data_IF_126343039838
#
_entry.id   IF_126343039838
#
_cell.length_a   1.000
_cell.length_b   1.000
_cell.length_c   1.000
_cell.angle_alpha   90.00
_cell.angle_beta   90.00
_cell.angle_gamma   90.00
#
_symmetry.space_group_name_H-M   'P 1'
#
loop_
_entity.id
_entity.type
_entity.pdbx_description
1 polymer ?
#
# COMPACT_ATOMS: atom_id res chain seq x y z
N UNK A 1 55.16 48.36 -32.16
CA UNK A 1 54.61 49.15 -31.95
C UNK A 1 54.49 48.89 -30.38
N UNK A 2 55.32 48.48 -29.50
CA UNK A 2 55.47 49.54 -28.51
C UNK A 2 54.72 49.98 -27.42
N UNK A 3 54.50 49.47 -26.37
CA UNK A 3 53.84 49.64 -24.76
C UNK A 3 54.20 51.35 -24.52
N UNK A 4 53.61 51.95 -23.32
CA UNK A 4 54.01 51.30 -22.19
C UNK A 4 52.82 51.87 -21.06
N UNK A 5 52.65 52.05 -19.83
CA UNK A 5 52.40 52.50 -18.72
C UNK A 5 51.01 52.80 -18.09
N UNK A 6 50.56 53.24 -16.77
CA UNK A 6 51.15 53.09 -15.77
C UNK A 6 50.32 52.08 -14.66
N UNK A 7 50.43 51.64 -13.19
CA UNK A 7 51.06 51.80 -12.51
C UNK A 7 50.58 52.26 -11.07
N UNK A 8 50.53 52.07 -9.83
CA UNK A 8 50.17 52.66 -8.34
C UNK A 8 48.76 51.87 -7.75
N UNK A 9 49.11 51.02 -6.81
CA UNK A 9 50.28 50.66 -5.71
C UNK A 9 49.88 51.10 -4.12
N UNK A 10 49.28 50.17 -3.77
CA UNK A 10 49.71 50.44 -2.31
C UNK A 10 48.41 49.48 -0.92
N UNK A 11 49.18 48.55 -0.42
CA UNK A 11 48.16 47.98 0.69
C UNK A 11 49.61 49.00 1.58
N UNK A 12 49.08 49.20 3.02
CA UNK A 12 49.25 47.54 3.75
C UNK A 12 48.87 47.75 5.36
N UNK A 13 48.14 46.63 5.51
CA UNK A 13 48.72 46.40 7.56
C UNK A 13 48.41 47.02 8.73
N UNK A 14 47.83 46.48 9.82
CA UNK A 14 48.02 45.78 11.13
C UNK A 14 47.06 45.82 12.22
N UNK A 15 46.57 44.54 12.33
CA UNK A 15 46.77 43.49 13.46
C UNK A 15 46.16 43.95 15.31
N UNK A 16 46.47 42.86 15.57
CA UNK A 16 46.59 42.82 17.13
C UNK A 16 45.00 43.31 18.11
N UNK A 17 44.04 42.00 18.43
CA UNK A 17 44.05 41.93 19.45
C UNK A 17 43.32 40.49 20.44
N UNK A 18 44.12 40.28 21.06
CA UNK A 18 44.01 38.51 21.70
C UNK A 18 42.80 39.06 23.01
N UNK A 19 42.63 37.92 23.39
CA UNK A 19 42.66 37.07 24.99
C UNK A 19 41.62 38.26 25.93
N UNK A 20 40.29 38.01 26.47
CA UNK A 20 40.59 37.82 27.82
C UNK A 20 39.38 37.18 28.13
N UNK A 21 39.46 35.54 29.08
CA UNK A 21 38.48 34.53 29.49
C UNK A 21 38.52 35.02 31.27
N UNK A 22 36.95 35.51 31.64
CA UNK A 22 36.54 35.29 32.56
C UNK A 22 35.65 34.63 33.21
N UNK A 23 36.13 34.05 34.18
CA UNK A 23 34.97 33.10 35.19
C UNK A 23 35.09 33.42 36.32
N UNK A 24 33.83 33.53 36.68
CA UNK A 24 33.16 34.03 37.92
C UNK A 24 31.95 32.84 38.04
N UNK A 25 32.19 31.46 38.76
CA UNK A 25 31.69 30.62 39.16
C UNK A 25 31.00 31.24 40.84
N UNK A 26 29.53 30.70 40.91
CA UNK A 26 29.13 30.96 42.34
C UNK A 26 28.50 29.60 42.20
N UNK A 27 29.06 28.49 42.73
CA UNK A 27 28.28 27.18 43.48
C UNK A 27 28.05 26.91 44.80
N UNK A 28 26.82 26.29 45.45
CA UNK A 28 26.46 25.75 46.31
C UNK A 28 24.84 26.02 46.83
N UNK A 29 23.72 24.95 46.84
CA UNK A 29 23.78 23.75 47.55
C UNK A 29 22.44 23.00 46.92
N UNK A 30 22.39 21.60 47.18
CA UNK A 30 21.28 21.18 46.29
C UNK A 30 20.10 20.56 47.40
N UNK A 31 18.95 20.47 46.75
CA UNK A 31 17.82 20.03 47.18
C UNK A 31 16.95 18.71 46.75
N UNK A 32 17.51 17.53 47.68
CA UNK A 32 16.49 16.23 47.87
C UNK A 32 16.19 15.96 46.37
N UNK A 33 16.51 15.07 45.92
CA UNK A 33 16.44 13.59 45.11
C UNK A 33 14.80 12.89 46.37
N UNK A 34 13.71 13.69 45.56
CA UNK A 34 12.10 13.43 45.85
C UNK A 34 12.12 11.52 44.39
N UNK A 35 12.24 10.52 44.59
CA UNK A 35 11.97 9.29 44.18
C UNK A 35 10.32 9.78 43.99
N UNK A 36 9.85 9.96 42.67
CA UNK A 36 8.72 10.14 42.56
C UNK A 36 7.66 8.57 41.95
N UNK A 37 7.10 8.12 42.33
CA UNK A 37 7.15 7.07 42.42
C UNK A 37 6.25 6.96 41.07
N UNK A 38 6.40 6.70 39.56
CA UNK A 38 5.11 6.29 38.72
C UNK A 38 4.13 5.40 38.88
N UNK A 39 3.24 6.00 39.10
CA UNK A 39 1.50 5.33 39.45
C UNK A 39 1.28 4.51 38.26
N UNK A 40 1.65 3.58 38.17
CA UNK A 40 1.01 2.58 36.84
C UNK A 40 -0.33 2.43 37.20
N UNK A 41 -1.00 2.53 36.78
CA UNK A 41 -2.81 2.15 36.72
C UNK A 41 -3.30 1.19 35.89
N UNK A 42 -3.17 0.04 35.31
CA UNK A 42 -3.94 -0.37 34.43
C UNK A 42 -2.98 -0.24 33.03
N UNK A 43 -1.66 -0.70 33.27
CA UNK A 43 -0.69 -0.91 31.58
C UNK A 43 -0.80 -0.42 31.20
N UNK A 44 -1.27 0.76 30.76
CA UNK A 44 -1.27 1.83 30.56
C UNK A 44 0.01 3.60 30.60
N UNK A 45 0.89 2.97 29.89
CA UNK A 45 2.21 4.47 29.99
C UNK A 45 1.44 5.46 29.53
N UNK A 46 1.59 6.11 30.39
CA UNK A 46 1.00 7.81 30.34
C UNK A 46 2.27 8.57 29.89
N UNK A 47 2.55 8.78 28.83
CA UNK A 47 3.64 9.87 28.32
C UNK A 47 2.78 11.21 28.89
N UNK A 48 3.63 11.93 29.61
CA UNK A 48 3.68 13.06 30.26
C UNK A 48 3.62 13.92 29.10
N UNK A 49 2.89 14.45 27.95
CA UNK A 49 3.22 15.20 28.19
C UNK A 49 2.98 16.86 28.66
N UNK A 50 4.12 17.25 28.99
CA UNK A 50 4.24 18.52 29.86
C UNK A 50 3.44 19.97 28.93
N UNK A 51 1.97 19.80 29.36
CA UNK A 51 1.17 20.61 29.01
C UNK A 51 1.71 22.10 29.51
N UNK A 52 2.56 22.87 28.64
CA UNK A 52 2.35 24.16 28.70
C UNK A 52 1.34 24.92 28.00
N UNK A 53 1.13 25.66 28.92
CA UNK A 53 -0.98 25.87 28.25
C UNK A 53 -0.59 27.05 27.46
N UNK A 54 -1.16 26.53 26.12
CA UNK A 54 -1.38 27.32 24.83
C UNK A 54 -2.02 26.65 23.72
N UNK A 55 -3.13 27.21 23.63
CA UNK A 55 -4.06 26.19 22.42
C UNK A 55 -3.22 26.14 21.11
N UNK A 56 -2.92 24.68 20.84
CA UNK A 56 -2.22 24.18 20.14
C UNK A 56 -2.32 24.48 18.41
N UNK A 57 -3.81 25.43 18.24
CA UNK A 57 -4.42 25.94 17.02
C UNK A 57 -3.82 27.40 17.32
N UNK A 58 -2.94 27.85 17.90
CA UNK A 58 -2.96 29.43 18.21
C UNK A 58 -1.75 29.75 17.30
N UNK A 59 -1.63 29.48 16.21
CA UNK A 59 -0.69 29.98 14.75
C UNK A 59 -0.31 31.47 15.28
N UNK A 60 -0.74 32.46 16.11
CA UNK A 60 -0.51 33.58 16.27
C UNK A 60 0.44 33.97 16.75
N UNK A 61 0.72 32.63 17.89
CA UNK A 61 2.32 32.41 19.05
C UNK A 61 2.94 32.31 18.43
N UNK A 62 2.96 30.88 17.60
CA UNK A 62 4.20 30.30 16.55
C UNK A 62 4.75 30.72 15.49
N UNK A 63 4.09 31.87 14.94
CA UNK A 63 4.50 32.79 14.09
C UNK A 63 4.15 33.81 14.65
N UNK A 64 5.56 34.74 14.28
CA UNK A 64 5.62 36.04 14.85
C UNK A 64 4.52 37.23 13.49
N UNK A 65 3.97 38.34 13.73
CA UNK A 65 3.57 39.12 12.73
C UNK A 65 4.23 39.85 11.61
N UNK A 66 3.89 39.69 10.21
CA UNK A 66 4.86 40.01 9.16
C UNK A 66 4.55 41.36 9.29
N UNK A 67 5.35 41.88 8.36
CA UNK A 67 5.21 43.25 8.00
C UNK A 67 3.87 43.66 7.01
N UNK A 68 3.31 44.81 7.57
CA UNK A 68 2.00 45.30 6.60
C UNK A 68 2.62 44.90 4.88
N UNK A 69 1.82 44.09 4.58
CA UNK A 69 2.45 44.32 2.93
C UNK A 69 3.07 42.85 2.75
N UNK A 70 3.62 42.14 3.91
CA UNK A 70 4.45 40.99 3.03
C UNK A 70 3.75 39.77 3.86
N UNK A 71 2.29 39.75 4.37
CA UNK A 71 2.00 38.48 5.05
C UNK A 71 1.13 37.55 3.84
N UNK A 72 1.47 37.75 2.61
CA UNK A 72 1.83 36.61 1.79
C UNK A 72 3.22 36.60 0.82
N UNK A 73 4.29 37.17 1.36
CA UNK A 73 5.47 36.67 0.52
C UNK A 73 6.01 35.24 0.90
N UNK A 74 7.13 35.27 0.14
CA UNK A 74 7.54 33.86 0.37
C UNK A 74 7.98 32.76 1.38
N UNK A 75 7.89 34.18 2.64
CA UNK A 75 8.16 33.42 3.85
C UNK A 75 7.00 33.80 4.83
N UNK A 76 6.08 34.45 4.42
CA UNK A 76 5.12 35.17 5.04
C UNK A 76 4.10 34.04 6.26
N UNK A 77 3.80 34.43 7.25
CA UNK A 77 3.20 33.43 8.42
C UNK A 77 1.76 32.80 7.62
N UNK A 78 1.65 33.54 6.66
CA UNK A 78 -0.03 32.81 6.12
C UNK A 78 0.62 31.55 5.26
N UNK A 79 1.49 31.32 4.75
CA UNK A 79 2.30 29.99 3.79
C UNK A 79 2.47 29.24 5.29
N UNK A 80 3.27 29.17 6.18
CA UNK A 80 3.81 28.25 7.71
C UNK A 80 2.39 27.92 7.54
N UNK A 81 1.28 28.47 8.83
CA UNK A 81 0.56 28.33 8.85
C UNK A 81 -0.32 27.52 8.00
N UNK A 82 -0.89 27.64 6.44
CA UNK A 82 -1.63 26.95 5.63
C UNK A 82 -0.78 25.54 5.44
N UNK A 83 0.68 25.37 5.61
CA UNK A 83 1.27 24.41 5.66
C UNK A 83 1.51 23.20 7.06
N UNK A 84 1.15 23.62 7.73
CA UNK A 84 0.91 23.26 9.20
C UNK A 84 -0.03 22.72 9.33
N UNK A 85 -1.12 23.63 8.95
CA UNK A 85 -2.92 22.78 8.53
C UNK A 85 -2.70 21.75 8.01
N UNK A 86 -2.29 22.12 6.88
CA UNK A 86 -2.28 21.19 5.38
C UNK A 86 -1.40 19.94 5.34
N UNK A 87 -0.60 19.77 6.16
CA UNK A 87 0.02 18.57 6.51
C UNK A 87 -0.70 17.69 7.66
N UNK A 88 -1.47 18.24 8.89
CA UNK A 88 -2.02 17.56 9.65
C UNK A 88 -3.34 16.92 8.98
N UNK A 89 -3.99 17.78 8.22
CA UNK A 89 -5.10 17.25 7.23
C UNK A 89 -4.67 16.59 6.30
N UNK A 90 -3.78 16.38 5.26
CA UNK A 90 -2.70 15.58 4.64
C UNK A 90 -2.46 14.28 5.29
N UNK A 91 -1.84 14.17 6.42
CA UNK A 91 -1.27 13.11 7.25
C UNK A 91 -2.64 12.37 7.64
N UNK A 92 -3.59 12.91 8.05
CA UNK A 92 -4.87 12.16 8.56
C UNK A 92 -5.49 11.74 7.61
N UNK A 93 -5.73 12.03 6.32
CA UNK A 93 -6.78 11.65 5.75
C UNK A 93 -5.55 10.36 4.85
N UNK A 94 -4.43 10.38 4.64
CA UNK A 94 -3.65 9.43 4.27
C UNK A 94 -3.32 8.14 5.42
N UNK A 95 -3.44 8.57 6.65
CA UNK A 95 -3.89 7.20 7.50
C UNK A 95 -4.79 6.59 7.36
N UNK A 96 -5.93 6.66 7.18
CA UNK A 96 -7.30 6.50 7.10
C UNK A 96 -7.51 5.80 5.99
N UNK A 97 -6.86 5.94 4.78
CA UNK A 97 -6.72 5.56 3.45
C UNK A 97 -5.44 4.28 3.73
N UNK A 98 -4.37 4.72 4.17
CA UNK A 98 -3.34 3.68 4.01
C UNK A 98 -4.20 2.44 5.02
N UNK A 99 -4.78 2.65 6.52
CA UNK A 99 -5.23 1.92 7.33
C UNK A 99 -6.43 0.79 6.47
N UNK A 100 -7.26 1.61 5.90
CA UNK A 100 -8.40 0.98 5.07
C UNK A 100 -7.62 -0.11 3.93
N UNK A 101 -6.83 0.00 3.29
CA UNK A 101 -5.65 -0.43 2.16
C UNK A 101 -5.29 -1.48 2.71
N UNK A 102 -4.65 -1.36 4.34
CA UNK A 102 -3.96 -2.40 4.45
C UNK A 102 -4.87 -3.93 4.73
N UNK A 103 -5.73 -3.26 5.46
CA UNK A 103 -7.07 -4.35 5.38
C UNK A 103 -7.55 -5.13 4.36
N UNK A 104 -8.12 -4.53 3.62
CA UNK A 104 -8.17 -4.83 1.89
C UNK A 104 -6.91 -5.57 1.50
N UNK A 105 -5.89 -5.70 1.49
CA UNK A 105 -4.74 -6.19 1.13
C UNK A 105 -4.79 -7.72 2.10
N UNK A 106 -4.64 -7.43 3.32
CA UNK A 106 -5.08 -8.79 3.97
C UNK A 106 -6.58 -10.05 3.94
N UNK A 107 -6.95 -9.18 3.39
CA UNK A 107 -8.75 -9.97 3.28
C UNK A 107 -8.12 -10.53 1.38
N UNK A 108 -7.53 -9.52 0.77
CA UNK A 108 -7.30 -10.08 -0.81
C UNK A 108 -6.45 -11.14 -0.83
N UNK A 109 -5.39 -11.09 -0.07
CA UNK A 109 -4.25 -12.24 0.07
C UNK A 109 -4.53 -13.19 0.64
N UNK A 110 -5.39 -13.37 1.21
CA UNK A 110 -5.86 -14.86 2.60
C UNK A 110 -7.16 -15.35 0.97
N UNK A 111 -7.89 -14.59 0.81
CA UNK A 111 -8.85 -14.40 -0.32
C UNK A 111 -8.30 -15.42 -1.62
N UNK A 112 -7.50 -14.72 -2.21
CA UNK A 112 -6.43 -15.16 -3.30
C UNK A 112 -5.87 -16.53 -2.72
N UNK A 113 -5.57 -17.07 -1.94
CA UNK A 113 -4.65 -18.05 -1.59
C UNK A 113 -5.80 -19.21 -1.39
N UNK A 114 -6.92 -19.08 -0.46
CA UNK A 114 -8.31 -20.27 -0.45
C UNK A 114 -8.54 -20.14 -2.10
N UNK A 115 -9.06 -19.26 -2.80
CA UNK A 115 -9.83 -19.44 -3.83
C UNK A 115 -8.65 -19.87 -4.59
N UNK A 116 -7.36 -19.93 -4.71
CA UNK A 116 -6.36 -20.72 -5.21
C UNK A 116 -6.52 -22.24 -5.61
N UNK A 117 -6.50 -22.63 -4.09
CA UNK A 117 -6.98 -24.01 -3.86
C UNK A 117 -7.87 -24.90 -4.71
N UNK A 118 -8.88 -24.24 -4.90
CA UNK A 118 -10.06 -24.26 -5.25
C UNK A 118 -9.94 -24.71 -6.64
N UNK A 119 -9.28 -23.32 -6.80
CA UNK A 119 -8.91 -23.46 -8.89
C UNK A 119 -8.21 -24.39 -9.04
N UNK A 120 -6.86 -24.96 -8.50
CA UNK A 120 -6.68 -25.97 -8.66
C UNK A 120 -7.35 -27.34 -8.52
N UNK A 121 -8.14 -27.19 -7.74
CA UNK A 121 -8.49 -28.66 -7.67
C UNK A 121 -9.79 -28.98 -9.09
N UNK A 122 -10.71 -27.35 -9.21
CA UNK A 122 -11.60 -27.93 -10.67
C UNK A 122 -10.78 -27.41 -11.85
N UNK A 123 -9.66 -26.77 -11.60
CA UNK A 123 -8.58 -27.19 -13.03
C UNK A 123 -8.93 -28.46 -13.15
N UNK A 124 -8.32 -29.98 -12.21
CA UNK A 124 -8.50 -30.86 -12.73
C UNK A 124 -9.57 -31.65 -13.31
N UNK A 125 -10.66 -31.43 -12.81
CA UNK A 125 -12.06 -31.98 -13.15
C UNK A 125 -12.06 -31.59 -14.83
N UNK A 126 -10.79 -30.59 -15.23
CA UNK A 126 -11.08 -30.08 -16.90
C UNK A 126 -10.30 -30.89 -17.85
N UNK A 127 -9.19 -31.84 -16.94
CA UNK A 127 -8.98 -32.60 -17.49
C UNK A 127 -9.84 -34.24 -17.64
N UNK A 128 -9.06 -34.83 -18.70
CA UNK A 128 -9.48 -36.47 -18.45
C UNK A 128 -8.49 -37.09 -17.48
N UNK A 129 -9.95 -37.75 -16.83
CA UNK A 129 -9.35 -38.67 -16.16
C UNK A 129 -8.69 -39.74 -16.70
N UNK A 130 -7.20 -39.98 -16.62
CA UNK A 130 -6.23 -40.41 -16.97
C UNK A 130 -6.54 -41.99 -15.92
N UNK A 131 -6.77 -42.05 -14.87
CA UNK A 131 -6.97 -43.23 -14.15
C UNK A 131 -8.31 -44.10 -14.28
N UNK A 132 -9.63 -43.36 -14.50
CA UNK A 132 -10.56 -43.90 -15.13
C UNK A 132 -10.06 -44.62 -16.72
N UNK A 133 -9.45 -44.06 -17.73
CA UNK A 133 -9.31 -44.56 -18.72
C UNK A 133 -8.33 -45.91 -18.67
N UNK A 134 -7.11 -45.59 -17.65
CA UNK A 134 -6.36 -46.32 -17.60
C UNK A 134 -7.23 -47.79 -16.91
N UNK A 135 -7.87 -47.44 -15.90
CA UNK A 135 -8.76 -48.52 -15.25
C UNK A 135 -9.69 -49.28 -16.79
N UNK A 136 -10.50 -48.40 -17.37
CA UNK A 136 -11.25 -48.87 -18.62
C UNK A 136 -10.50 -49.85 -19.43
N UNK A 137 -8.88 -49.37 -19.95
CA UNK A 137 -8.22 -49.97 -21.09
C UNK A 137 -7.69 -51.42 -19.90
N UNK A 138 -7.70 -51.24 -18.85
CA UNK A 138 -7.10 -52.87 -17.63
C UNK A 138 -8.24 -53.61 -17.84
N UNK A 139 -9.13 -53.42 -17.74
CA UNK A 139 -10.85 -54.27 -17.91
C UNK A 139 -11.24 -55.04 -19.43
N UNK A 140 -10.52 -54.05 -20.42
CA UNK A 140 -10.55 -54.34 -21.69
C UNK A 140 -9.92 -55.34 -22.12
N UNK A 141 -8.64 -54.83 -21.65
CA UNK A 141 -7.22 -56.01 -21.61
C UNK A 141 -7.54 -57.45 -21.04
N UNK A 142 -8.26 -57.14 -19.65
CA UNK A 142 -8.48 -58.21 -19.25
C UNK A 142 -9.91 -59.40 -19.93
N UNK A 143 -10.77 -58.42 -20.57
CA UNK A 143 -11.94 -58.89 -21.27
C UNK A 143 -10.66 -60.00 -22.39
N UNK A 144 -10.86 -59.62 -23.26
CA UNK A 144 -9.47 -59.72 -24.12
C UNK A 144 -8.57 -60.93 -23.90
N UNK A 145 -7.99 -60.60 -22.58
CA UNK A 145 -7.70 -62.57 -22.00
C UNK A 145 -8.59 -63.46 -21.87
N UNK A 146 -9.80 -63.18 -21.08
CA UNK A 146 -10.87 -64.35 -21.29
C UNK A 146 -10.96 -64.88 -22.43
N UNK A 147 -11.39 -64.02 -23.70
CA UNK A 147 -11.95 -63.93 -24.67
C UNK A 147 -11.17 -64.70 -26.05
N UNK A 148 -10.33 -64.85 -25.60
CA UNK A 148 -8.91 -65.55 -26.38
C UNK A 148 -8.75 -67.08 -25.63
N UNK A 149 -9.39 -66.91 -24.42
CA UNK A 149 -8.85 -68.08 -23.13
C UNK A 149 -10.01 -69.13 -24.10
N UNK A 150 -11.26 -68.70 -24.35
CA UNK A 150 -12.89 -69.33 -24.74
C UNK A 150 -12.69 -69.97 -26.53
N UNK A 151 -11.44 -69.31 -27.13
CA UNK A 151 -11.84 -69.83 -28.89
C UNK A 151 -12.80 -69.30 -29.31
N UNK A 152 -13.65 -68.35 -28.89
CA UNK A 152 -14.82 -67.72 -29.80
C UNK A 152 -13.99 -66.24 -30.32
N UNK A 153 -14.16 -65.87 -31.49
CA UNK A 153 -13.94 -64.77 -32.73
C UNK A 153 -13.38 -63.64 -31.44
N UNK A 154 -12.22 -63.10 -31.91
CA UNK A 154 -11.83 -62.16 -31.07
C UNK A 154 -12.64 -60.72 -31.66
N UNK A 155 -13.95 -60.03 -30.50
CA UNK A 155 -14.46 -58.94 -30.83
C UNK A 155 -13.65 -57.85 -30.93
N UNK A 156 -13.96 -57.33 -32.54
CA UNK A 156 -12.88 -55.93 -32.52
C UNK A 156 -13.29 -54.92 -31.38
N UNK A 157 -12.42 -54.24 -30.82
CA UNK A 157 -12.52 -53.52 -29.73
C UNK A 157 -13.19 -52.41 -30.28
N UNK A 158 -14.77 -52.50 -29.57
CA UNK A 158 -15.79 -50.99 -29.61
C UNK A 158 -14.96 -50.04 -28.66
N UNK A 159 -13.87 -50.17 -28.48
CA UNK A 159 -12.90 -48.71 -28.18
C UNK A 159 -11.95 -48.99 -29.15
N UNK A 160 -12.45 -47.96 -30.15
CA UNK A 160 -11.84 -46.93 -31.08
C UNK A 160 -12.75 -45.90 -30.39
N UNK A 161 -12.14 -45.07 -29.28
CA UNK A 161 -12.83 -43.99 -29.10
C UNK A 161 -11.69 -42.79 -29.05
N UNK A 162 -12.13 -42.04 -30.42
CA UNK A 162 -11.40 -40.44 -29.85
C UNK A 162 -12.14 -40.29 -28.81
N UNK A 163 -10.68 -39.96 -28.35
CA UNK A 163 -10.80 -39.67 -26.67
C UNK A 163 -11.45 -38.12 -26.36
N UNK A 164 -12.49 -38.23 -27.08
CA UNK A 164 -13.71 -36.66 -26.67
C UNK A 164 -13.97 -36.27 -25.31
N UNK A 165 -12.78 -36.12 -24.50
CA UNK A 165 -13.10 -35.35 -23.78
C UNK A 165 -13.73 -34.22 -23.99
N UNK A 166 -15.06 -33.75 -23.22
CA UNK A 166 -16.31 -32.86 -23.84
C UNK A 166 -16.40 -32.48 -22.12
N UNK A 167 -15.92 -31.39 -21.20
CA UNK A 167 -16.16 -31.01 -19.91
C UNK A 167 -17.56 -30.82 -19.70
N UNK A 168 -17.99 -31.03 -18.35
CA UNK A 168 -19.30 -30.34 -18.38
C UNK A 168 -19.55 -29.24 -18.61
N UNK A 169 -20.37 -28.43 -18.94
CA UNK A 169 -20.82 -26.70 -19.20
C UNK A 169 -21.08 -26.44 -17.35
N UNK A 170 -21.20 -27.26 -16.73
CA UNK A 170 -21.36 -26.38 -15.72
C UNK A 170 -19.69 -26.28 -14.93
N UNK A 171 -18.96 -27.40 -15.09
CA UNK A 171 -17.35 -27.45 -15.01
C UNK A 171 -16.70 -26.13 -15.15
N UNK A 172 -16.90 -25.79 -16.86
CA UNK A 172 -16.40 -24.70 -17.69
C UNK A 172 -16.89 -23.68 -17.05
N UNK A 173 -18.02 -23.20 -16.94
CA UNK A 173 -18.74 -22.23 -15.59
C UNK A 173 -17.87 -21.92 -14.01
N UNK A 174 -18.06 -23.47 -13.52
CA UNK A 174 -17.37 -22.90 -12.22
C UNK A 174 -16.23 -22.61 -12.19
N UNK A 175 -15.30 -23.20 -13.23
CA UNK A 175 -14.31 -22.76 -13.19
C UNK A 175 -13.82 -21.50 -14.05
N UNK A 176 -14.35 -20.94 -14.54
CA UNK A 176 -14.21 -19.53 -15.25
C UNK A 176 -14.90 -18.45 -14.43
N UNK A 177 -15.74 -18.52 -13.38
CA UNK A 177 -16.38 -18.06 -12.38
C UNK A 177 -15.07 -17.93 -11.24
N UNK A 178 -14.51 -18.81 -10.59
CA UNK A 178 -13.27 -18.60 -9.90
C UNK A 178 -12.27 -18.03 -10.29
N UNK A 179 -12.11 -18.12 -11.30
CA UNK A 179 -10.75 -17.78 -12.35
C UNK A 179 -11.07 -15.99 -12.54
N UNK A 180 -12.08 -15.87 -12.54
CA UNK A 180 -12.48 -14.20 -12.72
C UNK A 180 -12.72 -13.20 -11.05
N UNK A 181 -13.15 -14.28 -10.60
CA UNK A 181 -12.84 -14.07 -8.82
C UNK A 181 -11.89 -13.51 -8.62
N UNK A 182 -10.52 -14.63 -8.51
CA UNK A 182 -9.28 -14.57 -8.13
C UNK A 182 -8.31 -13.12 -9.19
N UNK A 183 -8.78 -13.24 -10.43
CA UNK A 183 -8.15 -12.03 -11.25
C UNK A 183 -8.73 -10.68 -10.78
N UNK A 184 -9.81 -10.90 -10.26
CA UNK A 184 -10.32 -9.31 -9.38
C UNK A 184 -9.75 -9.05 -8.42
N UNK A 185 -9.33 -9.90 -7.78
CA UNK A 185 -8.74 -9.95 -6.35
C UNK A 185 -7.64 -9.34 -6.21
N UNK A 186 -6.72 -10.19 -7.19
CA UNK A 186 -5.58 -9.75 -7.42
C UNK A 186 -4.97 -8.54 -7.97
N UNK A 187 -6.10 -8.06 -9.13
CA UNK A 187 -6.33 -6.57 -9.45
C UNK A 187 -6.52 -6.05 -8.57
N UNK A 188 -7.46 -5.95 -7.89
CA UNK A 188 -7.85 -5.69 -6.34
C UNK A 188 -6.93 -4.97 -5.33
N UNK A 189 -6.12 -5.74 -5.34
CA UNK A 189 -4.64 -5.94 -4.49
C UNK A 189 -3.97 -5.33 -4.99
N UNK A 190 -3.30 -5.14 -6.49
CA UNK A 190 -2.23 -4.55 -7.53
C UNK A 190 -3.01 -2.81 -7.34
N UNK A 191 -4.07 -2.49 -7.27
CA UNK A 191 -4.13 -1.14 -7.43
C UNK A 191 -4.30 -0.63 -5.90
N UNK A 192 -4.32 -1.18 -4.82
CA UNK A 192 -4.09 -1.26 -3.85
C UNK A 192 -3.31 -0.74 -3.27
N UNK A 193 -2.45 -1.76 -3.87
CA UNK A 193 -0.48 -1.24 -3.84
C UNK A 193 -0.22 -0.24 -4.29
N UNK A 194 -0.60 -0.16 -5.30
CA UNK A 194 -0.38 1.39 -6.91
C UNK A 194 -1.19 2.76 -5.81
N UNK A 195 -2.14 2.53 -5.09
CA UNK A 195 -2.61 3.66 -4.48
C UNK A 195 -1.63 3.85 -3.26
N UNK A 196 -1.37 3.44 -2.17
CA UNK A 196 -0.55 2.74 -1.71
C UNK A 196 0.80 4.23 -1.61
N UNK A 197 1.21 3.26 -2.74
CA UNK A 197 2.65 4.34 -3.27
C UNK A 197 2.41 5.81 -3.91
N UNK A 198 1.27 6.02 -4.64
CA UNK A 198 0.75 7.18 -4.62
C UNK A 198 0.87 8.40 -3.36
N UNK A 199 0.20 7.91 -2.53
CA UNK A 199 -0.29 8.30 -1.21
C UNK A 199 0.89 8.48 -0.30
N UNK A 200 2.24 7.70 -0.37
CA UNK A 200 3.35 7.62 -0.09
C UNK A 200 4.18 8.86 -0.33
N UNK A 201 4.06 9.02 -1.84
CA UNK A 201 4.86 9.85 -2.85
C UNK A 201 3.84 11.12 -2.15
N UNK A 202 2.60 11.11 -2.29
CA UNK A 202 1.56 12.30 -1.81
C UNK A 202 2.28 13.55 -0.97
N UNK A 203 2.47 12.59 0.14
CA UNK A 203 2.94 13.24 1.56
C UNK A 203 4.59 13.56 1.32
N UNK A 204 5.64 12.72 0.96
CA UNK A 204 6.78 13.17 0.51
C UNK A 204 7.29 14.77 0.70
N UNK A 205 7.95 14.87 1.50
CA UNK A 205 8.65 16.52 1.61
C UNK A 205 9.31 17.37 1.03
N UNK A 206 9.36 17.98 0.23
CA UNK A 206 10.74 18.67 -0.66
C UNK A 206 10.75 19.72 0.36
N UNK A 207 12.08 19.20 1.10
CA UNK A 207 12.73 19.89 2.15
C UNK A 207 13.32 21.90 1.74
N UNK A 208 13.68 21.61 0.50
CA UNK A 208 15.00 22.33 -0.43
C UNK A 208 14.01 23.82 -0.99
N UNK A 209 12.27 23.48 -0.66
CA UNK A 209 11.86 24.99 -1.46
C UNK A 209 11.22 25.71 -0.12
N UNK A 210 10.98 27.29 -0.78
CA UNK A 210 10.08 28.48 0.29
C UNK A 210 9.26 27.96 0.32
N UNK A 211 8.14 28.15 1.78
CA UNK A 211 7.36 28.15 2.45
C UNK A 211 6.20 28.19 1.10
N UNK A 212 6.06 29.37 0.35
CA UNK A 212 5.12 29.47 -0.97
C UNK A 212 5.33 28.38 -2.08
N UNK A 213 6.34 28.01 -2.67
CA UNK A 213 6.99 26.80 -3.12
C UNK A 213 6.55 25.93 -2.68
N UNK A 214 6.23 25.21 -1.44
CA UNK A 214 6.22 23.80 -1.30
C UNK A 214 4.55 24.18 -0.68
N UNK A 215 3.88 25.22 -0.55
CA UNK A 215 2.63 25.11 -0.94
C UNK A 215 1.53 25.05 -2.18
N UNK A 216 2.64 25.72 -3.14
CA UNK A 216 1.77 26.00 -4.68
C UNK A 216 2.39 23.93 -4.82
N UNK A 217 3.03 23.28 -4.61
CA UNK A 217 3.43 22.21 -5.27
C UNK A 217 2.50 20.92 -4.46
N UNK A 218 2.35 21.35 -3.01
CA UNK A 218 1.44 20.30 -2.55
C UNK A 218 -0.02 20.67 -2.80
N UNK A 219 -0.34 21.82 -3.39
CA UNK A 219 -1.90 21.86 -4.05
C UNK A 219 -1.74 21.52 -5.51
N UNK A 220 -0.92 21.39 -6.70
CA UNK A 220 -1.06 20.90 -7.81
C UNK A 220 -1.05 19.62 -7.76
N UNK A 221 -0.07 18.67 -6.51
CA UNK A 221 -0.50 17.32 -6.22
C UNK A 221 -1.58 17.26 -5.89
N UNK A 222 -2.49 17.75 -5.35
CA UNK A 222 -3.64 17.85 -4.73
C UNK A 222 -4.76 18.12 -5.69
N UNK A 223 -4.61 19.00 -6.53
CA UNK A 223 -5.13 18.98 -7.85
C UNK A 223 -5.52 17.72 -8.89
N UNK A 224 -3.85 17.16 -8.70
CA UNK A 224 -3.32 15.69 -9.55
C UNK A 224 -4.49 14.95 -8.92
N UNK A 225 -4.51 14.57 -7.70
CA UNK A 225 -5.13 13.90 -6.77
C UNK A 225 -6.89 13.70 -7.10
N UNK A 226 -7.29 15.04 -7.00
CA UNK A 226 -8.55 14.74 -7.20
C UNK A 226 -9.24 14.83 -9.04
N UNK A 227 -8.21 15.41 -9.62
CA UNK A 227 -8.68 15.11 -11.38
C UNK A 227 -8.13 13.76 -11.44
N UNK A 228 -7.44 12.91 -11.36
CA UNK A 228 -7.17 11.52 -11.05
C UNK A 228 -8.45 10.49 -10.37
N UNK A 229 -9.01 11.32 -10.23
CA UNK A 229 -10.52 10.61 -9.07
C UNK A 229 -9.86 9.40 -7.89
N UNK A 230 -8.54 9.69 -7.55
CA UNK A 230 -7.83 8.79 -6.55
C UNK A 230 -8.86 8.43 -5.34
N UNK A 231 -9.51 9.22 -4.50
CA UNK A 231 -10.82 8.85 -3.57
C UNK A 231 -11.78 8.00 -4.09
N UNK A 232 -12.03 7.98 -5.43
CA UNK A 232 -12.86 7.59 -5.66
C UNK A 232 -12.16 6.04 -6.24
N UNK A 233 -11.40 6.19 -6.78
CA UNK A 233 -10.50 4.40 -6.79
C UNK A 233 -10.62 3.95 -5.58
N UNK A 234 -9.48 4.83 -4.45
CA UNK A 234 -10.31 4.24 -3.30
C UNK A 234 -11.21 3.75 -2.44
N UNK A 235 -12.26 4.36 -3.07
CA UNK A 235 -13.67 3.67 -2.33
C UNK A 235 -14.61 2.53 -3.19
N UNK A 236 -13.98 2.09 -4.64
CA UNK A 236 -13.84 1.09 -5.20
C UNK A 236 -13.93 -0.30 -5.19
N UNK A 237 -12.19 -0.29 -4.62
CA UNK A 237 -11.54 -1.24 -4.26
C UNK A 237 -12.43 -2.08 -3.38
N UNK A 238 -12.63 -1.76 -2.35
CA UNK A 238 -13.74 -2.20 -1.76
C UNK A 238 -14.77 -3.18 -1.98
N UNK A 239 -15.43 -2.85 -3.06
CA UNK A 239 -16.81 -3.08 -3.96
C UNK A 239 -16.24 -4.02 -4.88
N UNK A 240 -14.85 -4.25 -5.70
CA UNK A 240 -14.27 -5.18 -6.69
C UNK A 240 -14.46 -6.93 -6.12
N UNK A 241 -13.96 -6.04 -4.64
CA UNK A 241 -13.50 -7.16 -3.51
C UNK A 241 -14.45 -8.00 -3.17
N UNK A 242 -15.71 -7.43 -3.18
CA UNK A 242 -16.88 -7.71 -2.73
C UNK A 242 -17.48 -8.44 -3.95
N UNK A 243 -17.39 -7.73 -4.92
CA UNK A 243 -17.72 -8.71 -6.29
C UNK A 243 -17.16 -9.79 -6.31
N UNK A 244 -16.07 -9.75 -6.34
CA UNK A 244 -14.92 -11.09 -6.67
C UNK A 244 -16.08 -11.95 -5.59
N UNK A 245 -15.89 -11.73 -4.27
CA UNK A 245 -16.13 -12.71 -3.27
C UNK A 245 -17.60 -13.22 -3.65
N UNK A 246 -18.73 -12.55 -4.11
CA UNK A 246 -20.15 -13.10 -4.83
C UNK A 246 -20.12 -13.81 -5.58
N UNK A 247 -18.67 -13.77 -6.97
CA UNK A 247 -18.44 -14.16 -7.43
C UNK A 247 -18.50 -16.43 -7.08
N UNK A 248 -18.04 -16.09 -6.41
CA UNK A 248 -16.86 -17.08 -5.49
C UNK A 248 -17.99 -17.84 -4.73
N UNK A 249 -19.21 -17.00 -4.26
CA UNK A 249 -19.94 -17.39 -4.13
C UNK A 249 -20.80 -18.26 -4.59
N UNK A 250 -21.18 -17.59 -5.80
CA UNK A 250 -21.97 -17.94 -6.70
C UNK A 250 -21.36 -19.40 -7.59
N UNK A 251 -19.93 -19.42 -7.62
CA UNK A 251 -19.30 -20.80 -8.02
C UNK A 251 -19.45 -21.91 -7.55
N UNK A 252 -19.29 -21.73 -5.99
CA UNK A 252 -19.93 -22.84 -4.74
C UNK A 252 -21.03 -23.41 -5.01
N UNK A 253 -22.04 -22.37 -4.90
CA UNK A 253 -23.66 -22.98 -4.48
C UNK A 253 -23.59 -23.52 -6.02
N UNK A 254 -23.03 -23.65 -7.32
CA UNK A 254 -23.00 -24.51 -8.41
C UNK A 254 -22.40 -25.73 -8.36
N UNK A 255 -21.64 -25.45 -7.77
CA UNK A 255 -20.47 -26.82 -7.78
C UNK A 255 -20.99 -27.58 -6.86
N UNK A 256 -21.43 -27.13 -5.39
CA UNK A 256 -22.28 -27.94 -4.74
C UNK A 256 -23.35 -28.74 -5.32
N UNK A 257 -24.26 -27.95 -5.91
CA UNK A 257 -25.39 -28.99 -6.77
C UNK A 257 -24.62 -29.44 -8.24
N UNK A 258 -23.66 -29.08 -8.59
CA UNK A 258 -23.22 -30.38 -9.55
C UNK A 258 -22.57 -31.59 -8.87
N UNK A 259 -22.46 -31.80 -7.54
CA UNK A 259 -21.19 -32.89 -6.94
C UNK A 259 -23.06 -33.70 -6.36
#
# INVERSE_FOLDING_TARGET
MTNPRNVGQLEPDLEAAAGAVDQSGVQEKPASIGIRRTGTTFGIHKKDTRKTGGDPTDYTKRYGKDVVGQEMSSRGRFWLTYLDEALVFDEEMVEMHKDNIDVLLVFAGLFSAILSTFVIQTAQNLQPDYTAVSASLLIELVGYQRAASVSSSIPLSPFYPAISFSPSLADVWVNSLWFFSLALSLTTALVAVLTKQWLHQYISVVSDISPLGRGRIRQYRYMGLEKWQVPMIIGLLPILLHVSLGLFFTGLCIYLFAL
#
